data_IF_307350449962
#
_entry.id   IF_307350449962
#
_cell.length_a   1.000
_cell.length_b   1.000
_cell.length_c   1.000
_cell.angle_alpha   90.00
_cell.angle_beta   90.00
_cell.angle_gamma   90.00
#
_symmetry.space_group_name_H-M   'P 1'
#
loop_
_entity.id
_entity.type
_entity.pdbx_description
1 polymer ?
#
# COMPACT_ATOMS: atom_id res chain seq x y z
N UNK A 1 -31.88 -13.22 1.97
CA UNK A 1 -31.09 -12.18 0.56
C UNK A 1 -31.22 -11.01 0.81
N UNK A 2 -31.76 -10.04 1.80
CA UNK A 2 -32.09 -8.85 2.12
C UNK A 2 -30.65 -8.33 2.47
N UNK A 3 -29.87 -8.72 3.03
CA UNK A 3 -28.59 -8.32 3.95
C UNK A 3 -28.05 -8.28 2.24
N UNK A 4 -27.61 -9.03 1.69
CA UNK A 4 -27.11 -9.07 0.28
C UNK A 4 -27.53 -7.57 -0.35
N UNK A 5 -28.29 -7.60 -0.80
CA UNK A 5 -29.43 -6.60 -1.51
C UNK A 5 -29.13 -4.98 -1.08
N UNK A 6 -29.24 -4.94 0.64
CA UNK A 6 -28.72 -3.67 1.15
C UNK A 6 -27.06 -3.37 0.90
N UNK A 7 -26.86 -4.12 1.37
CA UNK A 7 -25.16 -3.99 1.13
C UNK A 7 -24.04 -4.05 0.39
N UNK A 8 -24.35 -4.99 -1.04
CA UNK A 8 -23.67 -5.30 -1.89
C UNK A 8 -22.80 -4.35 -2.55
N UNK A 9 -23.84 -3.73 -3.24
CA UNK A 9 -23.05 -2.56 -3.69
C UNK A 9 -22.41 -1.12 -3.37
N UNK A 10 -23.03 -1.13 -1.95
CA UNK A 10 -22.24 -0.02 -1.34
C UNK A 10 -20.77 -0.82 -0.51
N UNK A 11 -20.79 -1.81 -0.51
CA UNK A 11 -19.46 -2.76 0.00
C UNK A 11 -18.27 -2.83 -1.77
N UNK A 12 -19.07 -2.99 -2.59
CA UNK A 12 -18.62 -3.01 -4.26
C UNK A 12 -17.57 -1.82 -4.20
N UNK A 13 -18.20 -0.83 -3.93
CA UNK A 13 -18.11 0.30 -4.27
C UNK A 13 -16.89 1.14 -2.97
N UNK A 14 -16.78 0.62 -1.72
CA UNK A 14 -15.92 0.71 -0.98
C UNK A 14 -14.74 -0.29 -1.05
N UNK A 15 -14.70 -1.50 -1.58
CA UNK A 15 -13.81 -2.04 -1.49
C UNK A 15 -12.64 -2.05 -2.94
N UNK A 16 -13.59 -1.25 -3.60
CA UNK A 16 -13.52 -0.97 -5.38
C UNK A 16 -11.81 0.52 -5.03
N UNK A 17 -12.45 1.04 -4.19
CA UNK A 17 -11.66 2.31 -3.54
C UNK A 17 -10.19 1.78 -2.54
N UNK A 18 -9.81 0.45 -2.81
CA UNK A 18 -9.07 -0.10 -1.99
C UNK A 18 -7.93 -0.73 -3.35
N UNK A 19 -8.50 -1.91 -4.17
CA UNK A 19 -8.31 -2.49 -4.78
C UNK A 19 -7.94 -2.19 -5.97
N UNK A 20 -8.50 -1.22 -6.52
CA UNK A 20 -8.58 -0.54 -8.01
C UNK A 20 -9.18 -1.31 -9.12
N UNK A 21 -9.43 -2.69 -8.93
CA UNK A 21 -10.45 -4.33 -10.21
C UNK A 21 -11.80 -4.34 -9.60
N UNK A 22 -12.44 -3.90 -10.27
CA UNK A 22 -14.36 -4.19 -9.86
C UNK A 22 -14.05 -5.56 -9.66
N UNK A 23 -13.62 -6.82 -10.38
CA UNK A 23 -13.58 -8.35 -10.23
C UNK A 23 -13.18 -8.29 -9.04
N UNK A 24 -11.58 -8.36 -8.54
CA UNK A 24 -11.36 -8.48 -7.46
C UNK A 24 -12.41 -7.87 -6.01
N UNK A 25 -13.18 -6.81 -6.18
CA UNK A 25 -13.85 -6.11 -5.23
C UNK A 25 -15.05 -6.80 -5.02
N UNK A 26 -16.08 -7.41 -6.35
CA UNK A 26 -16.76 -8.62 -6.38
C UNK A 26 -16.47 -9.60 -5.43
N UNK A 27 -15.30 -10.41 -5.89
CA UNK A 27 -14.70 -10.87 -4.95
C UNK A 27 -14.95 -11.52 -3.72
N UNK A 28 -14.02 -10.12 -3.23
CA UNK A 28 -14.17 -9.92 -1.74
C UNK A 28 -15.54 -9.61 -1.08
N UNK A 29 -16.37 -8.96 -1.81
CA UNK A 29 -17.61 -8.79 -1.57
C UNK A 29 -17.97 -10.31 -1.46
N UNK A 30 -18.35 -10.89 -2.07
CA UNK A 30 -18.64 -12.34 -1.70
C UNK A 30 -18.03 -13.17 -0.45
N UNK A 31 -16.34 -12.97 -0.22
CA UNK A 31 -15.99 -13.92 0.85
C UNK A 31 -16.07 -12.67 1.76
N UNK A 32 -16.89 -11.60 1.89
CA UNK A 32 -17.64 -10.71 3.10
C UNK A 32 -18.70 -11.27 3.65
N UNK A 33 -19.75 -11.45 2.50
CA UNK A 33 -20.77 -12.28 3.01
C UNK A 33 -20.78 -13.91 3.42
N UNK A 34 -20.01 -14.62 2.71
CA UNK A 34 -19.52 -15.83 3.73
C UNK A 34 -18.80 -15.68 4.88
N UNK A 35 -17.95 -14.96 5.18
CA UNK A 35 -17.93 -14.95 6.60
C UNK A 35 -18.55 -14.02 7.54
N UNK A 36 -19.23 -13.55 6.62
CA UNK A 36 -20.63 -13.05 7.61
C UNK A 36 -21.42 -14.00 8.14
N UNK A 37 -22.01 -15.14 7.32
CA UNK A 37 -22.86 -16.21 7.43
C UNK A 37 -22.19 -17.10 8.33
N UNK A 38 -20.58 -17.15 8.15
CA UNK A 38 -20.20 -18.38 9.20
C UNK A 38 -20.18 -17.85 10.54
N UNK A 39 -19.72 -16.38 10.85
CA UNK A 39 -19.23 -15.88 12.22
C UNK A 39 -20.39 -15.07 12.69
N UNK A 40 -21.43 -15.04 11.90
CA UNK A 40 -23.22 -14.44 12.66
C UNK A 40 -23.28 -15.33 13.81
N UNK A 41 -23.01 -16.51 14.15
CA UNK A 41 -23.49 -17.16 15.75
C UNK A 41 -22.39 -16.34 16.56
N UNK A 42 -21.84 -15.59 16.33
CA UNK A 42 -20.22 -14.98 17.18
C UNK A 42 -20.58 -13.32 17.16
N UNK A 43 -21.90 -12.98 16.65
CA UNK A 43 -21.98 -11.67 16.74
C UNK A 43 -22.55 -11.09 17.97
N UNK A 44 -22.15 -10.13 18.60
CA UNK A 44 -22.54 -9.37 19.51
C UNK A 44 -23.14 -8.20 19.75
N UNK A 45 -24.38 -7.76 20.35
CA UNK A 45 -24.93 -6.16 19.42
C UNK A 45 -24.35 -5.19 20.24
N UNK A 46 -23.16 -5.20 20.54
CA UNK A 46 -21.97 -4.27 21.31
C UNK A 46 -21.89 -2.99 20.26
N UNK A 47 -21.69 -3.63 18.83
CA UNK A 47 -21.51 -2.45 17.85
C UNK A 47 -23.00 -2.61 16.78
N UNK A 48 -22.96 -1.95 15.74
CA UNK A 48 -24.07 -1.64 15.22
C UNK A 48 -23.36 -2.81 13.94
N UNK A 49 -24.81 -3.80 13.20
CA UNK A 49 -24.28 -4.66 12.09
C UNK A 49 -23.30 -4.22 11.10
N UNK A 50 -24.04 -2.54 10.29
CA UNK A 50 -23.17 -1.96 9.42
C UNK A 50 -21.52 -1.98 9.78
N UNK A 51 -21.14 -1.20 11.24
CA UNK A 51 -19.93 -1.47 11.41
C UNK A 51 -19.24 -2.92 11.20
N UNK A 52 -20.09 -3.46 11.75
CA UNK A 52 -19.31 -5.09 11.89
C UNK A 52 -19.19 -5.90 10.19
N UNK A 53 -20.06 -5.58 9.38
CA UNK A 53 -19.94 -6.15 8.36
C UNK A 53 -18.56 -5.20 7.38
N UNK A 54 -18.65 -3.47 7.72
CA UNK A 54 -17.77 -2.68 6.79
C UNK A 54 -15.78 -3.41 7.37
N UNK A 55 -16.22 -3.49 8.58
CA UNK A 55 -14.87 -4.07 9.21
C UNK A 55 -14.48 -5.54 8.80
N UNK A 56 -15.06 -6.36 8.75
CA UNK A 56 -14.96 -7.43 7.74
C UNK A 56 -14.55 -7.35 6.05
N UNK A 57 -15.29 -6.59 5.68
CA UNK A 57 -15.14 -6.03 4.41
C UNK A 57 -13.50 -5.13 4.30
N UNK A 58 -13.40 -4.76 4.99
CA UNK A 58 -12.15 -3.58 5.28
C UNK A 58 -10.70 -4.80 5.11
N UNK A 59 -10.56 -5.46 6.26
CA UNK A 59 -10.07 -6.61 6.78
C UNK A 59 -9.40 -7.27 5.38
N UNK A 60 -10.59 -7.97 4.85
CA UNK A 60 -10.70 -8.71 3.52
C UNK A 60 -9.71 -7.88 2.78
N UNK A 61 -10.18 -6.66 2.52
CA UNK A 61 -9.35 -5.60 0.93
C UNK A 61 -8.03 -5.59 1.11
N UNK A 62 -8.04 -5.18 2.92
CA UNK A 62 -6.36 -4.90 3.42
C UNK A 62 -5.36 -6.03 3.18
N UNK A 63 -5.66 -7.33 3.29
CA UNK A 63 -5.34 -8.80 3.31
C UNK A 63 -5.14 -9.14 1.88
N UNK A 64 -5.97 -8.98 0.84
CA UNK A 64 -5.73 -8.69 -0.62
C UNK A 64 -4.88 -7.93 -1.41
N UNK A 65 -4.78 -6.78 -0.80
CA UNK A 65 -3.44 -5.39 -0.95
C UNK A 65 -2.03 -6.14 -0.54
N UNK A 66 -2.15 -6.28 0.90
CA UNK A 66 -0.97 -7.34 1.28
C UNK A 66 -0.85 -8.71 0.53
N UNK A 67 -1.70 -9.08 -0.26
CA UNK A 67 -0.89 -10.61 -0.48
C UNK A 67 -0.48 -9.95 -2.55
N UNK A 68 -0.89 -8.98 -2.73
CA UNK A 68 -0.80 -8.29 -4.54
C UNK A 68 0.48 -7.81 -4.22
N UNK A 69 0.99 -7.24 -3.23
CA UNK A 69 2.13 -6.71 -3.37
C UNK A 69 3.34 -7.50 -3.00
N UNK A 70 3.13 -8.79 -2.29
CA UNK A 70 3.96 -10.02 -1.94
C UNK A 70 3.99 -11.15 -3.30
N UNK A 71 3.06 -10.76 -3.93
CA UNK A 71 3.13 -11.58 -5.37
C UNK A 71 4.02 -10.88 -6.65
N UNK A 72 4.08 -9.11 -6.53
CA UNK A 72 4.75 -8.44 -7.10
C UNK A 72 6.13 -8.80 -6.49
N UNK A 73 6.66 -8.57 -5.62
CA UNK A 73 7.96 -8.83 -4.69
C UNK A 73 8.60 -9.92 -5.20
N UNK A 74 7.90 -10.85 -5.51
CA UNK A 74 8.58 -11.91 -6.24
C UNK A 74 8.41 -12.33 -7.17
N UNK A 75 7.62 -11.42 -8.18
CA UNK A 75 7.79 -11.29 -9.62
C UNK A 75 9.22 -10.63 -10.00
N UNK A 76 9.71 -9.49 -9.10
CA UNK A 76 10.69 -8.92 -9.58
C UNK A 76 11.93 -9.73 -9.13
N UNK A 77 11.86 -10.32 -8.28
CA UNK A 77 13.53 -11.58 -7.91
C UNK A 77 13.35 -12.73 -9.05
N UNK A 78 12.13 -13.12 -9.56
CA UNK A 78 12.48 -13.99 -10.74
C UNK A 78 13.21 -12.92 -12.07
N UNK A 79 12.86 -11.52 -12.21
CA UNK A 79 12.75 -10.88 -13.55
C UNK A 79 14.58 -10.21 -13.34
N UNK A 80 15.25 -10.69 -12.59
CA UNK A 80 16.91 -10.51 -12.92
C UNK A 80 17.93 -9.70 -11.59
N UNK A 81 18.46 -10.68 -11.01
CA UNK A 81 19.85 -10.33 -10.62
C UNK A 81 20.59 -10.24 -12.29
N UNK A 82 20.67 -10.17 -13.39
CA UNK A 82 21.80 -9.64 -14.00
C UNK A 82 22.62 -8.95 -13.13
N UNK A 83 23.83 -9.41 -12.69
CA UNK A 83 24.66 -8.89 -12.12
C UNK A 83 25.69 -7.34 -12.46
N UNK A 84 24.58 -6.42 -12.55
CA UNK A 84 25.36 -5.27 -13.10
C UNK A 84 25.79 -4.47 -11.73
N UNK A 85 27.30 -4.62 -11.60
CA UNK A 85 27.69 -3.51 -10.54
C UNK A 85 27.38 -2.36 -10.93
N UNK A 86 26.43 -1.82 -10.07
CA UNK A 86 26.34 -0.46 -9.83
C UNK A 86 27.56 0.49 -9.67
N UNK A 87 28.55 1.17 -9.85
CA UNK A 87 29.00 2.28 -9.32
C UNK A 87 27.77 3.31 -8.90
N UNK A 88 27.65 3.23 -7.49
CA UNK A 88 26.80 4.50 -6.79
C UNK A 88 27.98 5.26 -6.77
N UNK A 89 28.28 6.45 -7.20
CA UNK A 89 28.69 7.52 -7.17
C UNK A 89 28.35 7.86 -5.63
N UNK A 90 29.25 8.09 -4.38
CA UNK A 90 28.87 9.09 -3.47
C UNK A 90 28.48 10.14 -3.29
N UNK A 91 27.23 10.53 -3.37
CA UNK A 91 26.81 11.87 -3.27
C UNK A 91 26.74 12.74 -1.97
N UNK A 92 28.49 12.37 -1.54
CA UNK A 92 28.80 13.38 -0.29
C UNK A 92 29.12 14.55 -0.63
N UNK A 93 28.16 15.51 -0.08
CA UNK A 93 28.33 16.95 0.18
C UNK A 93 30.00 17.15 0.73
N UNK A 94 30.67 17.77 -0.04
CA UNK A 94 31.67 18.19 0.30
C UNK A 94 31.96 19.60 0.77
N UNK A 95 31.72 19.84 2.11
CA UNK A 95 31.76 21.55 2.43
C UNK A 95 33.28 21.92 2.38
N UNK A 96 34.27 21.38 2.48
CA UNK A 96 35.18 21.42 1.92
C UNK A 96 35.84 22.43 0.97
N UNK A 97 35.44 22.25 0.04
CA UNK A 97 35.19 22.40 -2.00
C UNK A 97 34.89 23.78 -1.93
N UNK A 98 33.98 24.29 -1.24
CA UNK A 98 33.51 25.68 -1.28
C UNK A 98 34.09 26.80 -0.21
N UNK A 99 34.78 26.37 0.44
CA UNK A 99 35.42 27.60 1.56
C UNK A 99 36.83 27.55 1.34
N UNK A 100 37.43 27.14 -0.26
CA UNK A 100 38.83 27.37 -0.60
C UNK A 100 38.86 28.42 -1.66
N UNK A 101 37.55 29.27 -2.08
CA UNK A 101 38.07 30.44 -3.35
C UNK A 101 37.89 31.83 -2.83
N UNK A 102 37.50 31.97 -1.54
CA UNK A 102 37.29 32.93 -1.04
C UNK A 102 38.57 34.16 -0.42
N UNK A 103 39.10 33.10 -0.37
CA UNK A 103 40.30 33.33 0.55
C UNK A 103 41.77 33.96 -0.59
N UNK A 104 41.67 33.55 -1.67
CA UNK A 104 43.21 33.64 -2.52
C UNK A 104 42.77 35.02 -3.46
N UNK A 105 41.48 35.73 -3.60
CA UNK A 105 41.05 36.86 -3.78
C UNK A 105 41.48 37.88 -3.35
N UNK A 106 41.55 38.03 -2.19
CA UNK A 106 41.96 39.24 -1.10
C UNK A 106 43.22 39.45 -0.71
N UNK A 107 44.17 38.69 -1.30
CA UNK A 107 45.63 38.56 -1.02
C UNK A 107 46.19 39.37 -2.03
N UNK A 108 45.62 38.99 -3.21
CA UNK A 108 46.40 39.88 -4.79
C UNK A 108 46.21 41.47 -4.89
N UNK A 109 45.23 42.03 -3.93
CA UNK A 109 44.96 43.19 -4.02
C UNK A 109 45.61 44.15 -3.02
N UNK A 110 46.75 43.85 -2.32
CA UNK A 110 47.39 44.69 -1.63
C UNK A 110 48.58 43.70 -0.71
N UNK A 111 49.59 43.69 -1.49
CA UNK A 111 50.93 43.49 -1.56
C UNK A 111 51.78 43.85 -3.12
#
# INVERSE_FOLDING_TARGET
>A
MELVRRYKDRLINFIFRFVGNPEQAEDIVQDTFLKLYTSAGMYREVAKFSTWIYTIAGNLAKTELRKRRRRHILSIHEMGLDDKEYEIPSVTYNPERESGSDYSEKEIQTA
#
